data_IF_999953766478
#
_entry.id   IF_999953766478
#
_cell.length_a   1.000
_cell.length_b   1.000
_cell.length_c   1.000
_cell.angle_alpha   90.00
_cell.angle_beta   90.00
_cell.angle_gamma   90.00
#
_symmetry.space_group_name_H-M   'P 1'
#
loop_
_entity.id
_entity.type
_entity.pdbx_description
1 polymer ?
#
# COMPACT_ATOMS: atom_id res chain seq x y z
N UNK A 1 -0.35 -1.63 12.01
CA UNK A 1 -0.64 -2.53 11.09
C UNK A 1 -1.67 -3.81 11.62
N UNK A 2 -2.37 -3.65 11.29
CA UNK A 2 -3.63 -4.28 11.84
C UNK A 2 -3.50 -5.66 11.40
N UNK A 3 -4.33 -6.72 11.85
CA UNK A 3 -3.98 -8.34 11.84
C UNK A 3 -4.57 -8.48 10.10
N UNK A 4 -5.98 -8.01 10.29
CA UNK A 4 -6.38 -8.74 8.80
C UNK A 4 -5.22 -8.18 7.57
N UNK A 5 -4.82 -6.78 8.15
CA UNK A 5 -3.46 -7.08 6.60
C UNK A 5 -2.24 -7.72 6.72
N UNK A 6 -1.91 -8.25 7.71
CA UNK A 6 -0.95 -9.26 7.84
C UNK A 6 -1.71 -10.60 7.57
N UNK A 7 -2.79 -11.43 7.57
CA UNK A 7 -3.54 -11.92 7.04
C UNK A 7 -3.28 -12.27 5.49
N UNK A 8 -3.41 -10.59 4.97
CA UNK A 8 -3.86 -10.58 3.37
C UNK A 8 -2.81 -11.02 2.78
N UNK A 9 -1.71 -10.43 3.67
CA UNK A 9 0.07 -10.47 2.73
C UNK A 9 0.90 -11.78 3.22
N UNK A 10 0.34 -12.39 4.12
CA UNK A 10 0.70 -14.09 4.24
C UNK A 10 0.41 -15.10 3.10
N UNK A 11 -0.52 -14.74 2.52
CA UNK A 11 -1.21 -15.53 1.57
C UNK A 11 -0.43 -15.31 -0.01
N UNK A 12 0.37 -14.16 0.07
CA UNK A 12 1.14 -13.76 -1.25
C UNK A 12 2.53 -14.78 -1.39
N UNK A 13 2.74 -14.71 -2.84
CA UNK A 13 3.95 -15.15 -3.50
C UNK A 13 4.93 -14.43 -2.66
N UNK A 14 5.99 -15.89 -2.25
CA UNK A 14 7.05 -15.57 -1.13
C UNK A 14 7.94 -16.23 -1.99
N UNK A 15 9.61 -15.32 -1.97
CA UNK A 15 10.91 -15.17 -2.73
C UNK A 15 11.71 -14.93 -1.49
N UNK A 16 12.99 -15.65 -1.03
CA UNK A 16 14.26 -15.25 -0.50
C UNK A 16 14.59 -14.07 -1.01
N UNK A 17 15.28 -13.30 -0.42
CA UNK A 17 15.97 -12.17 -0.80
C UNK A 17 17.47 -11.97 0.28
N UNK A 18 18.42 -12.06 -0.58
CA UNK A 18 19.87 -11.86 0.32
C UNK A 18 20.37 -10.47 0.07
N UNK A 19 20.81 -9.59 1.09
CA UNK A 19 21.20 -8.50 1.56
C UNK A 19 20.92 -7.45 0.78
N UNK A 20 21.90 -6.64 0.21
CA UNK A 20 21.18 -5.54 -0.72
C UNK A 20 21.36 -6.08 -2.24
N UNK A 21 22.14 -6.51 -2.69
CA UNK A 21 22.24 -7.34 -4.54
C UNK A 21 20.69 -8.24 -4.34
N UNK A 22 19.95 -8.78 -3.99
CA UNK A 22 19.06 -8.97 -3.87
C UNK A 22 17.74 -8.46 -3.61
N UNK A 23 17.80 -6.81 -3.05
CA UNK A 23 16.95 -6.05 -2.97
C UNK A 23 17.39 -5.11 -4.02
N UNK A 24 18.36 -4.94 -5.10
CA UNK A 24 18.52 -4.17 -6.55
C UNK A 24 18.07 -5.23 -7.62
N UNK A 25 17.66 -6.45 -7.07
CA UNK A 25 17.44 -7.54 -7.96
C UNK A 25 15.53 -7.09 -8.34
N UNK A 26 15.24 -6.94 -7.32
CA UNK A 26 13.89 -6.17 -6.83
C UNK A 26 13.59 -5.15 -7.17
N UNK A 27 15.03 -4.26 -7.46
CA UNK A 27 14.53 -2.97 -8.22
C UNK A 27 14.49 -2.93 -9.80
N UNK A 28 15.42 -3.65 -10.22
CA UNK A 28 15.42 -3.84 -11.46
C UNK A 28 14.08 -4.78 -12.00
N UNK A 29 13.35 -5.49 -11.45
CA UNK A 29 12.31 -6.38 -12.04
C UNK A 29 11.12 -5.32 -11.72
N UNK A 30 11.27 -3.91 -10.71
CA UNK A 30 9.78 -2.85 -10.77
C UNK A 30 8.61 -3.44 -10.05
N UNK A 31 9.61 -4.28 -8.97
CA UNK A 31 8.87 -5.45 -7.50
C UNK A 31 8.05 -4.32 -6.98
N UNK A 32 6.70 -4.60 -7.17
CA UNK A 32 5.70 -4.40 -6.39
C UNK A 32 5.17 -5.31 -4.70
N UNK A 33 5.13 -4.89 -3.47
CA UNK A 33 4.84 -6.40 -3.21
C UNK A 33 6.02 -5.39 -1.14
N UNK A 34 5.88 -6.44 -0.27
CA UNK A 34 6.03 -6.17 1.05
C UNK A 34 7.57 -6.72 0.92
N UNK A 35 8.78 -6.38 1.79
CA UNK A 35 10.11 -7.23 1.86
C UNK A 35 10.40 -7.11 3.20
N UNK A 36 10.06 -8.60 4.12
CA UNK A 36 10.46 -8.33 5.49
C UNK A 36 12.18 -9.16 5.70
N UNK A 37 12.37 -8.40 6.21
CA UNK A 37 13.55 -9.20 7.45
C UNK A 37 13.55 -10.48 7.52
N UNK A 38 14.09 -11.22 7.67
CA UNK A 38 13.90 -12.79 8.38
C UNK A 38 13.99 -13.17 9.48
N UNK A 39 15.40 -12.11 10.17
CA UNK A 39 15.19 -11.82 12.01
C UNK A 39 14.86 -10.52 11.91
N UNK A 40 13.65 -10.31 13.11
CA UNK A 40 13.85 -8.76 13.56
C UNK A 40 12.15 -8.48 12.98
N UNK A 41 11.81 -6.70 13.47
CA UNK A 41 10.80 -6.24 12.57
C UNK A 41 11.10 -5.57 11.52
N UNK A 42 12.40 -5.34 11.01
CA UNK A 42 12.11 -4.27 10.09
C UNK A 42 11.71 -4.92 8.41
N UNK A 43 10.43 -4.02 8.35
CA UNK A 43 10.16 -4.35 6.87
C UNK A 43 9.64 -3.30 6.57
N UNK A 44 9.57 -3.32 4.51
CA UNK A 44 8.85 -1.88 3.83
C UNK A 44 8.34 -2.56 2.93
N UNK A 45 7.75 -1.81 2.32
CA UNK A 45 6.57 -1.96 0.84
C UNK A 45 7.74 -1.33 -0.20
N UNK A 46 7.40 -2.10 -1.19
CA UNK A 46 8.17 -1.52 -2.71
C UNK A 46 6.77 -1.53 -3.63
N UNK A 47 6.95 -0.36 -4.68
CA UNK A 47 5.98 0.26 -5.66
C UNK A 47 6.67 0.66 -6.89
N UNK A 48 6.78 -0.73 -7.57
CA UNK A 48 7.49 -0.42 -9.05
C UNK A 48 9.05 -0.41 -8.94
N UNK A 49 9.43 -0.77 -8.05
CA UNK A 49 11.21 -0.96 -7.87
C UNK A 49 11.28 -0.15 -6.65
N UNK A 50 10.37 0.58 -6.34
CA UNK A 50 10.50 1.68 -5.40
C UNK A 50 10.48 1.40 -4.25
N UNK A 51 11.61 1.35 -2.99
CA UNK A 51 11.41 1.31 -1.63
C UNK A 51 10.43 2.53 -1.14
N UNK A 52 9.10 2.13 -0.34
CA UNK A 52 8.49 3.14 0.35
C UNK A 52 8.26 2.61 1.68
N UNK A 53 8.57 3.65 2.40
CA UNK A 53 8.65 3.87 4.08
C UNK A 53 10.18 2.60 4.20
N UNK A 54 10.18 2.70 5.98
CA UNK A 54 10.35 1.52 6.48
C UNK A 54 10.32 1.34 8.13
N UNK A 55 9.45 0.24 8.38
CA UNK A 55 8.60 0.20 9.63
C UNK A 55 9.37 -0.79 10.47
N UNK A 56 9.26 -0.45 11.58
CA UNK A 56 10.34 -1.21 12.62
C UNK A 56 11.49 -1.86 12.90
N UNK A 57 12.07 -1.17 11.83
CA UNK A 57 13.72 -0.95 12.03
C UNK A 57 14.21 0.12 10.70
N UNK A 58 15.41 -0.87 10.24
CA UNK A 58 16.23 0.36 9.18
C UNK A 58 16.49 -0.16 7.92
N UNK A 59 16.39 0.02 6.73
CA UNK A 59 17.25 -0.03 5.36
C UNK A 59 18.30 -0.66 5.84
N UNK A 60 19.32 -0.38 6.52
CA UNK A 60 20.72 -1.09 6.99
C UNK A 60 20.58 -2.07 7.68
N UNK A 61 19.69 -2.39 8.05
CA UNK A 61 19.37 -3.96 8.69
C UNK A 61 19.54 -5.54 7.69
N UNK A 62 18.60 -5.05 6.36
CA UNK A 62 19.06 -6.03 5.32
C UNK A 62 20.37 -5.88 4.66
N UNK A 63 21.32 -4.81 4.92
CA UNK A 63 22.72 -5.36 4.20
C UNK A 63 23.37 -6.60 4.61
N UNK A 64 23.73 -7.36 6.13
CA UNK A 64 24.02 -8.49 5.76
C UNK A 64 22.81 -9.79 6.20
N UNK A 65 21.56 -9.20 6.44
CA UNK A 65 20.53 -10.35 6.51
C UNK A 65 19.30 -10.58 5.27
N UNK A 66 19.29 -11.76 5.67
CA UNK A 66 18.43 -12.65 4.98
C UNK A 66 16.84 -11.95 5.15
N UNK A 67 16.06 -11.92 4.03
CA UNK A 67 14.97 -11.32 3.89
C UNK A 67 13.94 -11.96 2.86
N UNK A 68 12.64 -12.04 3.32
CA UNK A 68 11.56 -12.50 2.55
C UNK A 68 10.81 -11.53 1.31
N UNK A 69 10.60 -11.52 0.06
CA UNK A 69 9.95 -10.69 -0.43
C UNK A 69 8.68 -11.15 -0.74
N UNK A 70 7.72 -10.79 -1.00
CA UNK A 70 6.30 -11.00 -0.92
C UNK A 70 5.46 -10.37 -1.65
N UNK A 71 5.15 -11.07 -2.74
CA UNK A 71 4.98 -10.33 -3.92
C UNK A 71 3.27 -9.87 -3.61
N UNK A 72 3.18 -8.29 -4.03
CA UNK A 72 1.49 -8.45 -4.02
C UNK A 72 0.70 -8.78 -5.41
N UNK A 73 -0.44 -9.17 -5.46
CA UNK A 73 -0.88 -9.39 -6.79
C UNK A 73 -1.28 -8.31 -7.46
N UNK A 74 -1.28 -6.82 -6.94
CA UNK A 74 -1.55 -5.83 -7.61
C UNK A 74 -0.61 -4.61 -7.35
N UNK A 75 0.05 -3.89 -7.57
CA UNK A 75 0.43 -2.79 -7.39
C UNK A 75 -0.13 -1.97 -6.32
N UNK A 76 -1.39 -1.70 -6.43
CA UNK A 76 -2.19 -0.41 -5.77
C UNK A 76 -2.05 -1.31 -4.31
N UNK A 77 -2.25 -2.77 -4.15
CA UNK A 77 -2.01 -3.28 -2.68
C UNK A 77 -0.95 -2.94 -1.81
N UNK A 78 0.37 -2.78 -2.92
CA UNK A 78 1.61 -2.78 -2.34
C UNK A 78 1.69 -1.65 -1.26
N UNK A 79 1.33 -0.42 -1.97
CA UNK A 79 1.09 0.54 -1.88
C UNK A 79 -0.28 0.96 -0.57
N UNK A 80 -0.94 0.69 -0.48
CA UNK A 80 -2.06 0.71 0.30
C UNK A 80 -1.54 -0.01 1.52
N UNK A 81 -0.78 -1.13 1.56
CA UNK A 81 -0.33 -2.14 2.28
C UNK A 81 0.91 -1.08 3.29
N UNK A 82 1.17 0.09 2.81
CA UNK A 82 2.58 0.48 3.26
C UNK A 82 2.06 1.39 3.77
N UNK A 83 1.04 2.08 3.63
CA UNK A 83 -0.01 3.25 4.02
C UNK A 83 -0.40 2.57 5.36
N UNK A 84 -0.80 1.92 5.73
CA UNK A 84 -1.74 0.49 6.71
C UNK A 84 -0.52 0.41 7.75
N UNK A 85 0.33 0.16 7.05
CA UNK A 85 1.78 0.13 8.36
C UNK A 85 1.82 1.64 8.95
N UNK A 86 2.14 2.52 8.12
CA UNK A 86 2.11 3.95 9.03
C UNK A 86 0.97 4.05 9.87
N UNK A 87 -0.13 3.49 9.98
CA UNK A 87 -1.42 3.48 11.26
C UNK A 87 -1.47 4.92 11.55
N UNK A 88 -1.71 5.78 10.28
CA UNK A 88 -2.11 7.00 10.13
C UNK A 88 -3.68 7.03 11.32
N UNK A 89 -3.93 8.11 12.18
CA UNK A 89 -5.28 8.89 12.50
C UNK A 89 -5.94 9.38 11.28
N UNK A 90 -7.55 8.82 10.82
CA UNK A 90 -7.99 9.35 10.44
C UNK A 90 -8.01 11.04 10.27
N UNK A 91 -8.41 11.82 9.67
CA UNK A 91 -8.46 13.35 9.49
C UNK A 91 -10.07 13.68 9.55
N UNK A 92 -10.82 12.84 8.37
CA UNK A 92 -12.24 13.12 8.32
C UNK A 92 -13.25 11.76 8.11
N UNK A 93 -14.16 11.92 8.82
CA UNK A 93 -15.13 10.54 8.42
C UNK A 93 -16.75 11.04 7.89
N UNK A 94 -17.19 10.01 6.85
CA UNK A 94 -18.03 10.48 6.18
C UNK A 94 -19.56 9.33 5.99
N UNK A 95 -20.45 10.05 5.71
CA UNK A 95 -21.10 8.62 5.63
C UNK A 95 -21.21 8.80 3.78
N UNK A 96 -21.47 7.26 3.57
CA UNK A 96 -21.51 7.54 1.73
C UNK A 96 -23.01 7.66 1.27
N UNK A 97 -24.14 7.92 2.23
CA UNK A 97 -25.62 8.68 2.09
C UNK A 97 -25.28 9.83 1.50
N UNK A 98 -24.41 10.72 2.57
CA UNK A 98 -24.23 12.15 2.41
C UNK A 98 -23.17 12.30 1.03
N UNK A 99 -22.17 11.95 1.21
CA UNK A 99 -21.16 11.60 0.56
C UNK A 99 -20.50 10.48 -0.79
N UNK A 100 -21.31 10.48 -1.91
CA UNK A 100 -20.29 9.06 -2.10
C UNK A 100 -18.93 8.60 -2.68
N UNK A 101 -18.19 7.83 -2.46
CA UNK A 101 -16.78 7.32 -2.31
C UNK A 101 -16.20 7.89 -3.75
N UNK A 102 -17.28 7.92 -5.02
CA UNK A 102 -17.12 8.74 -6.12
C UNK A 102 -16.35 9.94 -6.04
N UNK A 103 -17.34 10.85 -5.51
CA UNK A 103 -17.38 12.10 -5.33
C UNK A 103 -16.23 12.59 -3.96
N UNK A 104 -15.81 11.67 -3.08
CA UNK A 104 -14.37 12.19 -2.44
C UNK A 104 -13.27 12.12 -3.31
N UNK A 105 -13.02 10.85 -4.24
CA UNK A 105 -12.15 10.36 -4.86
C UNK A 105 -11.82 11.33 -5.92
N UNK A 106 -13.04 11.92 -6.60
CA UNK A 106 -12.67 12.81 -7.65
C UNK A 106 -11.91 14.15 -6.73
N UNK A 107 -12.38 14.26 -5.72
CA UNK A 107 -11.69 15.84 -4.93
C UNK A 107 -10.47 15.59 -4.48
N UNK A 108 -10.00 14.51 -3.82
CA UNK A 108 -8.92 13.85 -3.41
C UNK A 108 -8.07 13.85 -4.55
N UNK A 109 -8.24 13.24 -5.66
CA UNK A 109 -7.41 13.35 -6.67
C UNK A 109 -6.87 14.66 -7.49
N UNK A 110 -8.35 15.02 -7.69
CA UNK A 110 -7.97 16.81 -8.02
C UNK A 110 -6.72 17.37 -7.17
N UNK A 111 -7.05 17.27 -6.06
CA UNK A 111 -5.97 17.87 -4.78
C UNK A 111 -4.80 17.13 -4.62
N UNK A 112 -4.00 16.16 -5.49
CA UNK A 112 -3.07 15.19 -5.17
C UNK A 112 -2.88 14.95 -3.91
N UNK A 113 -3.97 14.56 -3.50
CA UNK A 113 -3.56 13.76 -1.63
C UNK A 113 -2.79 12.79 -2.12
N UNK A 114 -2.17 12.78 -0.80
CA UNK A 114 -1.38 11.72 -0.09
C UNK A 114 -1.74 10.59 1.04
N UNK A 115 -2.20 9.69 1.31
CA UNK A 115 -3.00 8.94 1.76
C UNK A 115 -4.02 8.04 1.16
N UNK A 116 -4.60 7.41 2.14
CA UNK A 116 -5.85 6.08 1.55
C UNK A 116 -7.61 7.20 2.03
N UNK A 117 -8.50 6.30 1.52
CA UNK A 117 -10.18 6.37 1.78
C UNK A 117 -9.82 4.91 2.41
N UNK A 118 -10.80 4.77 3.44
CA UNK A 118 -11.43 3.41 3.68
C UNK A 118 -12.42 3.00 3.87
N UNK A 119 -13.38 2.75 3.35
CA UNK A 119 -14.87 2.21 3.78
C UNK A 119 -15.29 0.75 4.19
N UNK A 120 -15.55 0.51 5.71
CA UNK A 120 -15.34 -0.52 5.89
C UNK A 120 -16.04 -0.59 7.26
N UNK A 121 -16.85 0.34 7.66
CA UNK A 121 -17.16 0.59 8.79
C UNK A 121 -18.75 0.79 7.91
N UNK A 122 -19.97 -0.40 9.19
CA UNK A 122 -21.06 -0.67 8.45
C UNK A 122 -21.28 -1.18 7.10
N UNK A 123 -20.34 -1.55 6.29
CA UNK A 123 -20.33 -2.33 5.24
C UNK A 123 -20.20 -3.57 5.39
N UNK A 124 -21.24 -4.51 4.71
CA UNK A 124 -21.56 -5.78 4.71
C UNK A 124 -20.57 -6.78 3.64
N UNK A 125 -20.69 -6.12 2.67
CA UNK A 125 -20.06 -6.47 1.01
C UNK A 125 -18.47 -7.36 1.54
N UNK A 126 -17.66 -6.03 1.87
CA UNK A 126 -16.49 -6.47 2.05
C UNK A 126 -15.48 -4.79 2.85
N UNK A 127 -14.43 -4.94 2.93
CA UNK A 127 -13.50 -3.45 2.97
C UNK A 127 -13.19 -2.75 1.30
N UNK A 128 -13.44 -1.43 1.33
CA UNK A 128 -12.83 -1.41 -0.17
C UNK A 128 -12.17 0.51 0.68
N UNK A 129 -11.11 0.35 -0.43
CA UNK A 129 -9.85 1.31 -0.58
C UNK A 129 -10.00 1.64 -1.59
N UNK A 130 -8.98 3.20 -1.45
CA UNK A 130 -8.54 4.24 -2.66
C UNK A 130 -7.39 4.49 -1.78
N UNK A 131 -6.22 3.94 -2.43
CA UNK A 131 -4.66 4.95 -2.21
C UNK A 131 -4.19 5.61 -2.87
N UNK A 132 -3.98 6.56 -2.59
CA UNK A 132 -3.50 7.73 -3.56
C UNK A 132 -2.03 8.55 -3.25
N UNK A 133 -1.69 8.80 -4.27
CA UNK A 133 -0.12 8.71 -3.92
C UNK A 133 0.19 9.97 -5.31
N UNK A 134 -0.13 11.25 -4.87
CA UNK A 134 0.09 12.61 -6.23
C UNK A 134 -0.99 12.24 -6.99
N UNK A 135 -0.62 12.13 -8.41
CA UNK A 135 -1.66 12.45 -9.25
C UNK A 135 -2.15 10.90 -10.00
N UNK A 136 -2.12 10.03 -8.82
CA UNK A 136 -2.24 8.52 -8.75
C UNK A 136 -3.00 8.56 -7.90
N UNK A 137 -3.76 7.60 -8.20
CA UNK A 137 -5.42 6.95 -6.80
C UNK A 137 -5.15 5.25 -7.61
N UNK A 138 -5.08 4.51 -6.83
CA UNK A 138 -5.13 2.80 -6.38
C UNK A 138 -6.59 2.11 -6.47
N UNK A 139 -7.56 2.18 -6.63
CA UNK A 139 -8.70 1.61 -6.06
C UNK A 139 -8.62 -0.04 -5.35
N UNK A 140 -9.12 -0.44 -4.33
CA UNK A 140 -8.42 -1.70 -4.10
C UNK A 140 -9.75 -1.97 -3.42
N UNK A 141 -10.40 -3.35 -3.09
CA UNK A 141 -11.36 -3.67 -2.25
C UNK A 141 -11.25 -5.51 -2.56
N UNK A 142 -11.52 -5.99 -1.27
CA UNK A 142 -11.34 -6.94 -0.60
C UNK A 142 -13.00 -7.43 -0.15
N UNK A 143 -13.55 -8.18 -0.97
CA UNK A 143 -15.41 -8.63 -1.16
C UNK A 143 -15.62 -9.71 -0.93
N UNK A 144 -16.80 -10.03 -0.01
CA UNK A 144 -17.39 -11.85 0.36
C UNK A 144 -16.55 -12.43 1.31
N UNK A 145 -17.23 -13.18 1.73
CA UNK A 145 -16.35 -14.31 2.39
C UNK A 145 -15.30 -14.57 2.45
N UNK A 146 -14.19 -14.41 1.14
CA UNK A 146 -13.32 -15.01 0.82
C UNK A 146 -12.42 -14.31 0.70
N UNK A 147 -12.34 -12.53 0.96
CA UNK A 147 -11.62 -11.58 1.12
C UNK A 147 -11.08 -11.72 -0.77
N UNK A 148 -12.13 -11.69 -1.62
CA UNK A 148 -12.08 -11.64 -3.12
C UNK A 148 -11.66 -10.36 -3.60
N UNK A 149 -10.08 -10.56 -4.17
CA UNK A 149 -9.66 -8.95 -4.69
C UNK A 149 -10.14 -8.55 -5.77
N UNK A 150 -10.45 -7.06 -5.50
CA UNK A 150 -11.28 -6.45 -6.96
C UNK A 150 -9.96 -4.82 -6.83
N UNK A 151 -10.04 -4.29 -8.19
CA UNK A 151 -9.06 -3.28 -7.73
C UNK A 151 -9.41 -2.43 -9.32
N UNK A 152 -9.27 -1.14 -9.25
CA UNK A 152 -10.07 -0.29 -10.42
C UNK A 152 -11.22 0.39 -10.12
N UNK A 153 -11.55 1.05 -11.53
CA UNK A 153 -13.27 1.30 -11.40
C UNK A 153 -14.14 0.62 -10.85
N UNK A 154 -14.38 -0.69 -10.94
CA UNK A 154 -15.41 -1.68 -10.47
C UNK A 154 -15.07 -1.70 -8.78
N UNK A 155 -14.02 -1.23 -8.02
CA UNK A 155 -14.19 -0.80 -6.48
C UNK A 155 -14.80 0.49 -6.42
N UNK A 156 -14.98 1.59 -7.18
CA UNK A 156 -15.65 2.33 -6.91
C UNK A 156 -17.03 2.31 -7.72
N UNK A 157 -17.24 1.91 -8.20
CA UNK A 157 -18.54 1.89 -8.75
C UNK A 157 -19.43 0.56 -7.49
N UNK A 158 -18.27 -0.46 -6.93
CA UNK A 158 -19.15 -1.03 -6.06
C UNK A 158 -19.35 -0.52 -4.57
N UNK A 159 -18.21 0.90 -4.68
CA UNK A 159 -18.37 1.56 -2.59
C UNK A 159 -19.48 2.72 -2.99
N UNK A 160 -20.23 2.86 -3.75
CA UNK A 160 -20.43 4.10 -4.22
C UNK A 160 -22.18 3.08 -3.90
N UNK A 161 -22.36 1.74 -3.79
CA UNK A 161 -23.60 1.33 -3.99
C UNK A 161 -23.89 0.72 -2.44
N UNK A 162 -22.34 0.65 -1.64
CA UNK A 162 -22.08 0.84 -0.28
C UNK A 162 -23.23 1.36 0.63
N UNK A 163 -23.72 1.35 1.85
CA UNK A 163 -24.49 2.05 2.68
C UNK A 163 -23.37 1.89 4.12
N UNK A 164 -22.47 2.80 4.22
CA UNK A 164 -21.65 2.37 5.36
C UNK A 164 -20.56 3.80 5.32
N UNK A 165 -19.88 4.09 6.29
CA UNK A 165 -19.01 5.15 6.58
C UNK A 165 -17.39 5.27 5.88
N UNK A 166 -17.10 5.80 5.97
CA UNK A 166 -15.32 5.43 5.36
C UNK A 166 -14.94 7.19 5.88
N UNK A 167 -13.51 6.67 6.30
CA UNK A 167 -12.40 7.67 6.51
C UNK A 167 -11.53 8.01 5.68
N UNK A 168 -10.96 9.07 5.92
CA UNK A 168 -9.78 9.51 4.99
C UNK A 168 -8.58 9.60 5.68
N UNK A 169 -7.69 9.30 5.35
CA UNK A 169 -6.38 9.41 6.02
C UNK A 169 -5.15 9.83 5.76
N UNK A 170 -4.81 10.66 6.29
CA UNK A 170 -3.09 11.55 4.99
C UNK A 170 -1.92 10.59 5.46
N UNK A 171 -1.20 10.20 4.71
CA UNK A 171 0.04 9.49 5.49
C UNK A 171 1.21 10.00 4.74
N UNK A 172 2.20 10.14 5.14
CA UNK A 172 3.66 10.42 4.91
C UNK A 172 4.67 9.23 4.69
N UNK A 173 4.20 8.73 3.05
CA UNK A 173 4.96 7.74 2.57
C UNK A 173 6.24 8.02 1.76
N UNK A 174 7.03 8.23 2.23
CA UNK A 174 8.62 8.38 2.13
C UNK A 174 9.33 7.14 1.14
N UNK A 175 10.27 7.57 0.25
CA UNK A 175 10.62 7.05 -0.88
C UNK A 175 12.48 7.20 0.17
N UNK A 176 12.38 6.12 0.39
CA UNK A 176 13.92 5.59 0.40
C UNK A 176 14.85 5.24 -0.52
N UNK A 177 16.04 5.81 -0.89
CA UNK A 177 16.84 5.23 -1.61
C UNK A 177 17.71 4.13 -0.97
N UNK A 178 18.41 2.60 -1.86
CA UNK A 178 18.93 1.83 -1.51
C UNK A 178 20.42 1.98 -1.36
N UNK A 179 21.16 2.10 -0.29
CA UNK A 179 22.69 1.78 -0.44
C UNK A 179 23.32 1.55 -1.26
N UNK A 180 23.96 2.41 -2.00
CA UNK A 180 24.72 1.76 -3.46
C UNK A 180 24.25 2.12 -4.62
N UNK A 181 22.60 2.72 -4.89
CA UNK A 181 22.11 3.13 -5.91
C UNK A 181 22.55 4.44 -6.35
N UNK A 182 23.52 5.02 -6.76
CA UNK A 182 24.26 6.29 -7.03
C UNK A 182 22.87 6.30 -8.61
N UNK A 183 21.74 6.70 -8.09
CA UNK A 183 21.54 8.03 -9.29
C UNK A 183 22.31 8.96 -9.55
N UNK A 184 23.31 8.83 -10.76
CA UNK A 184 24.21 9.88 -11.28
C UNK A 184 23.50 10.66 -11.99
N UNK A 185 22.66 12.06 -11.71
CA UNK A 185 22.01 13.36 -12.28
C UNK A 185 22.66 12.66 -13.78
N UNK A 186 21.48 12.88 -14.97
CA UNK A 186 21.88 12.90 -16.05
C UNK A 186 22.84 14.36 -16.94
N UNK A 187 23.48 13.70 -17.21
CA UNK A 187 24.26 15.16 -17.48
C UNK A 187 23.55 16.00 -18.67
N UNK A 188 23.68 17.58 -18.64
CA UNK A 188 22.82 18.35 -18.94
C UNK A 188 22.99 18.56 -20.74
#
# INVERSE_FOLDING_TARGET
>A
MDERVRDRVADWSERPVEGFDGLRDLVDEEFSGVVEAATGTARFAMLSGRVLGVHGGRIEEFEDADAVARSAPEPGVALLVAMLAADAEPEDRYYTEDTPVSKAHETLSAGGFVGYLELSENVLSGDYYVAYYGDRSMPVAFVGNSDRLITGEEVLERADDEVGIYHVSAVDVETVELPGTTTEPAPA
#
